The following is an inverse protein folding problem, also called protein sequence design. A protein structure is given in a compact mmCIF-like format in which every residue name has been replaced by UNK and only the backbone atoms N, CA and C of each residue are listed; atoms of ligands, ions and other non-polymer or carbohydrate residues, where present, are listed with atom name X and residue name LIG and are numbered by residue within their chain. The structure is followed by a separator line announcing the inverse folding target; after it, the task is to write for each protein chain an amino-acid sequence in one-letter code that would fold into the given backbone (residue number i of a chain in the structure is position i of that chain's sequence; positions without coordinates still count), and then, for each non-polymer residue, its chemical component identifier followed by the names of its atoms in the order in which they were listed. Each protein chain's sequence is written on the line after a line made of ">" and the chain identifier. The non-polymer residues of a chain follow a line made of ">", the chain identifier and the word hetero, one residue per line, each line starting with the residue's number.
data_IF_162356509053
#
_entry.id   IF_162356509053
#
_cell.length_a   1.000
_cell.length_b   1.000
_cell.length_c   1.000
_cell.angle_alpha   90.00
_cell.angle_beta   90.00
_cell.angle_gamma   90.00
#
_symmetry.space_group_name_H-M   'P 1'
#
loop_
_entity.id
_entity.type
_entity.pdbx_description
1 polymer ?
#
# COMPACT_ATOMS: atom_id res chain seq x y z
N UNK A 1 8.23 -25.82 -32.48
CA UNK A 1 7.66 -25.03 -31.60
C UNK A 1 9.50 -24.27 -30.85
N UNK A 2 10.54 -25.44 -30.91
CA UNK A 2 11.72 -25.22 -30.56
C UNK A 2 12.51 -24.09 -31.72
N UNK A 3 12.48 -24.27 -33.35
CA UNK A 3 12.86 -23.60 -34.25
C UNK A 3 12.37 -21.71 -34.10
N UNK A 4 11.49 -21.86 -33.67
CA UNK A 4 10.98 -20.42 -33.17
C UNK A 4 11.62 -19.40 -32.24
N UNK A 5 12.38 -19.86 -31.39
CA UNK A 5 12.93 -19.47 -30.17
C UNK A 5 14.29 -19.13 -30.83
N UNK A 6 15.19 -19.58 -31.74
CA UNK A 6 15.95 -19.16 -32.07
C UNK A 6 15.91 -17.55 -32.76
N UNK A 7 15.16 -17.29 -34.28
CA UNK A 7 15.19 -16.40 -34.20
C UNK A 7 15.19 -14.91 -33.91
N UNK A 8 13.81 -15.48 -32.42
CA UNK A 8 13.64 -14.52 -31.46
C UNK A 8 14.94 -13.92 -30.69
N UNK A 9 15.83 -14.42 -30.76
CA UNK A 9 17.10 -13.63 -30.29
C UNK A 9 17.91 -12.50 -31.01
N UNK A 10 17.69 -12.73 -32.33
CA UNK A 10 18.41 -11.84 -33.22
C UNK A 10 17.66 -10.74 -33.59
N UNK A 11 16.58 -11.29 -34.53
CA UNK A 11 15.77 -10.39 -35.45
C UNK A 11 14.19 -11.44 -35.93
N UNK A 12 13.04 -10.94 -34.78
CA UNK A 12 12.05 -11.38 -35.28
C UNK A 12 11.37 -11.32 -36.31
N UNK A 13 11.83 -10.56 -37.52
CA UNK A 13 10.96 -9.95 -38.91
C UNK A 13 11.99 -10.73 -39.83
N UNK A 14 12.97 -11.81 -39.35
CA UNK A 14 13.80 -12.43 -40.39
C UNK A 14 13.15 -13.83 -40.45
N UNK A 15 13.05 -14.44 -41.75
CA UNK A 15 12.76 -16.16 -41.26
C UNK A 15 14.23 -16.83 -41.58
N UNK A 16 13.86 -18.28 -41.25
CA UNK A 16 15.27 -18.57 -41.18
C UNK A 16 15.53 -18.67 -43.07
N UNK A 17 15.11 -18.73 -43.73
CA UNK A 17 15.35 -18.92 -45.48
C UNK A 17 15.84 -16.93 -45.74
N UNK A 18 16.02 -16.49 -44.99
CA UNK A 18 16.59 -14.77 -44.99
C UNK A 18 14.97 -14.18 -45.35
N UNK A 19 14.32 -14.27 -46.12
CA UNK A 19 13.06 -14.09 -46.38
C UNK A 19 12.53 -12.65 -45.22
N UNK A 20 12.04 -11.75 -45.16
CA UNK A 20 11.02 -11.07 -44.05
C UNK A 20 9.56 -11.23 -43.76
N UNK A 21 9.35 -11.11 -42.86
CA UNK A 21 7.83 -11.48 -42.17
C UNK A 21 7.17 -10.53 -43.03
N UNK A 22 5.71 -10.88 -43.14
CA UNK A 22 5.29 -10.08 -43.63
C UNK A 22 4.64 -8.84 -42.76
N UNK A 23 4.10 -9.27 -41.28
CA UNK A 23 3.94 -8.08 -40.60
C UNK A 23 5.15 -8.01 -39.76
N UNK A 24 5.54 -6.34 -39.47
CA UNK A 24 7.07 -5.87 -38.98
C UNK A 24 6.88 -5.66 -37.60
N UNK A 25 7.55 -6.50 -36.62
CA UNK A 25 7.69 -6.61 -35.12
C UNK A 25 8.66 -5.13 -35.54
N UNK A 26 8.27 -4.08 -34.52
CA UNK A 26 8.72 -3.36 -34.52
C UNK A 26 9.52 -3.09 -33.54
N UNK A 27 10.93 -2.57 -32.94
CA UNK A 27 11.98 -3.00 -31.45
C UNK A 27 11.61 -1.97 -30.61
N UNK A 28 11.51 -2.81 -29.44
CA UNK A 28 10.80 -2.08 -27.96
C UNK A 28 11.73 -0.83 -28.13
N UNK A 29 11.54 0.35 -27.62
CA UNK A 29 12.60 1.81 -27.67
C UNK A 29 11.56 2.68 -26.82
N UNK A 30 12.29 4.03 -27.22
CA UNK A 30 11.14 4.93 -26.71
C UNK A 30 10.22 4.99 -26.58
N UNK A 31 9.26 4.62 -27.99
CA UNK A 31 8.18 5.03 -28.30
C UNK A 31 7.08 3.93 -27.31
N UNK A 32 7.73 2.89 -26.70
CA UNK A 32 7.55 1.71 -26.30
C UNK A 32 6.07 0.54 -26.98
N UNK A 33 6.72 0.04 -28.61
CA UNK A 33 6.00 -0.22 -29.56
C UNK A 33 5.91 -1.60 -29.46
N UNK A 34 4.60 -2.33 -29.53
CA UNK A 34 5.02 -3.61 -28.62
C UNK A 34 4.10 -4.24 -30.12
N UNK A 35 4.21 -5.25 -30.65
CA UNK A 35 3.15 -6.29 -31.85
C UNK A 35 1.85 -7.02 -31.00
N UNK A 36 0.46 -6.52 -31.63
CA UNK A 36 -0.32 -7.31 -31.28
C UNK A 36 -0.56 -8.66 -31.55
N UNK A 37 -0.42 -9.95 -30.90
CA UNK A 37 -0.58 -11.29 -31.33
C UNK A 37 -1.65 -11.78 -30.98
N UNK A 38 -2.55 -11.25 -31.78
CA UNK A 38 -4.42 -12.10 -32.20
C UNK A 38 -4.65 -12.77 -33.45
N UNK A 39 -5.28 -13.88 -33.18
CA UNK A 39 -5.90 -14.48 -34.22
C UNK A 39 -6.84 -13.38 -35.36
N UNK A 40 -7.38 -12.47 -34.40
CA UNK A 40 -8.21 -12.02 -35.22
C UNK A 40 -8.02 -9.78 -35.37
N UNK A 41 -7.04 -9.89 -35.04
CA UNK A 41 -6.07 -8.72 -34.86
C UNK A 41 -4.57 -8.07 -34.99
N UNK A 42 -4.56 -7.71 -36.35
CA UNK A 42 -3.31 -7.40 -36.69
C UNK A 42 -2.43 -6.46 -36.12
N UNK A 43 -1.23 -5.69 -35.49
CA UNK A 43 -1.22 -4.60 -35.40
C UNK A 43 -0.16 -4.19 -34.60
N UNK A 44 0.28 -3.66 -34.22
CA UNK A 44 1.18 -2.69 -33.57
C UNK A 44 0.43 -1.54 -32.65
N UNK A 45 0.48 -1.79 -31.32
CA UNK A 45 0.46 -0.61 -30.30
C UNK A 45 1.09 0.11 -29.28
N UNK A 46 1.14 1.13 -28.09
CA UNK A 46 2.17 1.61 -28.05
C UNK A 46 2.08 1.71 -26.09
N UNK A 47 2.90 1.35 -25.71
CA UNK A 47 2.85 1.53 -24.21
C UNK A 47 1.98 0.52 -23.28
N UNK A 48 1.57 -1.37 -23.92
CA UNK A 48 1.30 -1.59 -23.01
C UNK A 48 0.68 -1.91 -21.58
N UNK A 49 -0.50 -1.40 -21.50
CA UNK A 49 -1.06 -0.72 -19.82
C UNK A 49 -0.03 0.04 -19.20
N UNK A 50 0.61 0.76 -19.90
CA UNK A 50 1.65 2.12 -18.96
C UNK A 50 0.98 2.61 -17.76
N UNK A 51 0.08 3.04 -18.10
CA UNK A 51 -0.92 3.43 -16.82
C UNK A 51 -0.87 2.69 -15.39
N UNK A 52 -1.02 1.06 -16.20
CA UNK A 52 -1.19 0.21 -14.42
C UNK A 52 0.61 -0.40 -14.14
N UNK A 53 0.95 -0.26 -15.15
CA UNK A 53 2.23 -0.37 -14.71
C UNK A 53 3.48 0.64 -13.73
N UNK A 54 2.89 1.64 -14.35
CA UNK A 54 3.22 2.93 -13.39
C UNK A 54 2.76 3.21 -12.32
N UNK A 55 1.53 2.44 -11.93
CA UNK A 55 0.36 2.35 -10.91
C UNK A 55 1.68 1.43 -9.42
N UNK A 56 1.34 0.13 -10.22
CA UNK A 56 2.62 -0.47 -9.67
C UNK A 56 4.37 -0.29 -9.55
N UNK A 57 4.66 0.35 -10.22
CA UNK A 57 6.25 0.50 -9.99
C UNK A 57 6.34 1.85 -9.70
N UNK A 58 5.79 2.86 -9.76
CA UNK A 58 5.87 4.17 -9.28
C UNK A 58 4.87 4.63 -8.04
N UNK A 59 3.84 4.80 -7.94
CA UNK A 59 2.80 4.94 -7.31
C UNK A 59 2.87 4.38 -5.70
N UNK A 60 2.51 3.33 -6.15
CA UNK A 60 2.45 2.14 -4.80
C UNK A 60 3.43 2.09 -4.08
N UNK A 61 4.88 2.15 -4.76
CA UNK A 61 6.15 2.17 -3.30
C UNK A 61 6.13 3.42 -2.98
N UNK A 62 5.62 4.90 -3.48
CA UNK A 62 5.66 5.88 -3.23
C UNK A 62 4.45 5.64 -2.03
N UNK A 63 4.01 5.50 -2.13
CA UNK A 63 2.43 5.25 -1.14
C UNK A 63 2.61 4.80 -0.10
N UNK A 64 3.41 3.55 -0.09
CA UNK A 64 3.51 2.88 0.74
C UNK A 64 4.60 3.57 1.89
N UNK A 65 5.55 3.76 1.47
CA UNK A 65 6.61 4.85 2.11
C UNK A 65 6.25 6.01 2.55
N UNK A 66 4.97 6.81 2.72
CA UNK A 66 4.42 7.92 3.24
C UNK A 66 3.28 7.26 4.20
N UNK A 67 2.90 5.95 3.96
CA UNK A 67 1.88 5.53 4.59
C UNK A 67 2.80 4.65 5.90
N UNK A 68 3.32 4.37 6.03
CA UNK A 68 4.56 3.31 6.54
C UNK A 68 4.82 3.69 7.96
N UNK A 69 4.65 5.44 8.49
CA UNK A 69 4.62 5.99 9.48
C UNK A 69 3.99 6.15 10.47
N UNK A 70 2.63 6.14 9.28
CA UNK A 70 1.29 6.09 10.31
C UNK A 70 1.02 5.03 10.75
N UNK A 71 1.26 4.07 10.65
CA UNK A 71 1.53 2.22 10.85
C UNK A 71 1.74 2.11 12.32
N UNK A 72 3.10 2.60 12.16
CA UNK A 72 4.05 2.39 13.41
C UNK A 72 3.57 3.35 14.46
N UNK A 73 2.80 4.64 14.11
CA UNK A 73 2.70 5.56 14.80
C UNK A 73 1.12 4.66 15.72
N UNK A 74 0.50 4.30 14.81
CA UNK A 74 -1.02 3.74 15.26
C UNK A 74 -0.66 2.88 16.06
N UNK A 75 0.95 1.92 16.18
CA UNK A 75 1.10 0.18 16.62
C UNK A 75 1.59 1.19 17.62
N UNK A 76 2.16 2.13 17.85
CA UNK A 76 3.14 2.56 18.88
C UNK A 76 1.75 3.44 20.20
N UNK A 77 0.71 4.10 19.57
CA UNK A 77 -0.01 4.87 20.22
C UNK A 77 -0.87 3.38 20.97
N UNK A 78 -1.67 2.57 19.90
CA UNK A 78 -2.44 1.51 21.03
C UNK A 78 -1.35 0.69 21.79
N UNK A 79 -0.02 0.78 22.04
CA UNK A 79 0.61 -0.02 22.77
C UNK A 79 0.57 0.67 24.20
N UNK A 80 0.60 2.06 24.25
CA UNK A 80 0.80 3.03 24.96
C UNK A 80 -0.20 3.61 25.68
N UNK A 81 -1.62 3.02 24.75
CA UNK A 81 -3.21 3.51 25.15
C UNK A 81 -3.69 2.59 26.04
N UNK A 82 -3.08 1.02 25.65
CA UNK A 82 -3.41 -0.37 26.40
C UNK A 82 -2.63 -0.50 27.80
N UNK A 83 -1.64 0.27 27.79
CA UNK A 83 -0.41 0.41 29.37
C UNK A 83 -1.18 1.19 29.93
N UNK A 84 -1.50 2.85 29.38
CA UNK A 84 -2.42 3.37 30.20
C UNK A 84 -3.49 3.22 30.92
N UNK A 85 -4.35 1.86 30.10
CA UNK A 85 -5.73 1.60 30.53
C UNK A 85 -5.27 0.30 31.79
N UNK A 86 -4.34 -0.64 31.60
CA UNK A 86 -4.18 -1.39 32.33
C UNK A 86 -2.82 -1.25 33.48
N UNK A 87 -1.81 -0.52 33.82
CA UNK A 87 -1.35 -0.21 34.44
C UNK A 87 -1.14 1.43 35.01
N UNK A 88 -1.36 2.67 34.56
CA UNK A 88 -1.02 3.76 34.69
C UNK A 88 -2.75 4.63 35.82
N UNK A 89 -3.53 4.52 34.78
CA UNK A 89 -4.89 4.85 35.35
C UNK A 89 -5.50 4.25 36.54
N UNK A 90 -5.33 2.93 36.92
CA UNK A 90 -5.78 1.77 37.93
C UNK A 90 -5.27 2.49 38.86
N UNK A 91 -4.38 3.37 39.70
CA UNK A 91 -4.23 4.02 40.57
C UNK A 91 -4.74 4.92 40.89
N UNK A 92 -4.49 5.80 40.05
CA UNK A 92 -5.01 7.10 39.82
C UNK A 92 -7.10 7.36 39.91
N UNK A 93 -7.56 5.98 39.65
CA UNK A 93 -9.14 6.31 39.22
C UNK A 93 -9.36 5.67 40.82
N UNK A 94 -8.06 4.89 41.22
CA UNK A 94 -8.39 4.71 43.52
C UNK A 94 -8.45 5.21 43.56
N UNK A 95 -7.29 6.04 43.71
CA UNK A 95 -7.56 7.12 44.52
C UNK A 95 -8.08 8.72 44.46
N UNK A 96 -8.85 8.53 42.94
CA UNK A 96 -9.67 9.77 43.06
C UNK A 96 -11.01 9.47 43.45
N UNK A 97 -11.64 7.95 43.45
CA UNK A 97 -12.49 7.59 44.10
C UNK A 97 -12.41 7.72 45.77
N UNK A 98 -11.63 7.64 46.37
CA UNK A 98 -11.14 7.76 47.40
C UNK A 98 -11.54 9.59 48.19
N UNK A 99 -10.59 10.57 47.45
CA UNK A 99 -10.98 11.37 46.98
C UNK A 99 -12.76 12.17 47.02
N UNK A 100 -13.32 11.43 46.47
CA UNK A 100 -14.73 11.95 45.77
C UNK A 100 -15.42 11.69 47.19
N UNK A 101 -15.08 10.23 47.72
CA UNK A 101 -15.79 9.85 49.04
C UNK A 101 -15.43 11.16 50.52
N UNK A 102 -14.50 11.65 50.52
CA UNK A 102 -14.23 11.97 51.34
C UNK A 102 -14.42 13.48 51.23
N UNK A 103 -14.50 13.90 49.58
CA UNK A 103 -14.79 15.25 49.70
C UNK A 103 -16.74 15.38 50.04
N UNK A 104 -17.80 14.02 49.82
CA UNK A 104 -19.27 14.06 49.99
C UNK A 104 -18.84 14.00 51.88
N UNK A 105 -17.85 13.08 52.12
CA UNK A 105 -18.31 13.40 53.73
C UNK A 105 -18.35 14.47 54.32
N UNK A 106 -16.85 15.77 53.95
CA UNK A 106 -16.86 16.76 54.33
C UNK A 106 -18.00 17.65 54.16
N UNK A 107 -18.53 17.19 52.77
CA UNK A 107 -19.86 17.96 52.91
C UNK A 107 -20.91 17.72 53.22
N UNK A 108 -21.33 16.64 53.52
CA UNK A 108 -22.37 16.52 55.01
C UNK A 108 -22.07 16.80 55.93
N UNK A 109 -20.75 16.93 56.40
CA UNK A 109 -20.51 17.19 57.84
C UNK A 109 -20.72 18.48 58.30
N UNK A 110 -20.23 19.38 57.07
CA UNK A 110 -20.76 21.25 56.74
C UNK A 110 -21.87 21.34 56.79
N UNK A 111 -22.87 20.30 56.40
CA UNK A 111 -24.41 20.52 56.42
C UNK A 111 -25.45 19.92 57.31
N UNK A 112 -24.88 18.96 58.06
CA UNK A 112 -25.24 18.42 59.18
C UNK A 112 -25.58 19.06 60.47
N UNK A 113 -25.01 20.69 60.52
CA UNK A 113 -25.60 21.24 61.86
C UNK A 113 -26.07 22.74 61.03
N UNK A 114 -26.93 22.28 60.22
CA UNK A 114 -28.08 23.72 60.01
C UNK A 114 -29.15 22.98 60.01
N UNK A 115 -29.63 22.03 60.69
CA UNK A 115 -31.30 22.08 62.12
C UNK A 115 -30.79 21.82 62.58
#
# INVERSE_FOLDING_TARGET
>A
MLAHLYQFLSNPNINPDGSWTPELWPPYGNDESYLILSATQNGTGRGARRRQCAFWTNYIPKLHAATASLSDMEMKWKLQMAKWEEEYIVDWKHHFEMYKRLQQHRYLDAHCGEL
#
